data_IF_144952146686
#
_entry.id   IF_144952146686
#
_cell.length_a   1.000
_cell.length_b   1.000
_cell.length_c   1.000
_cell.angle_alpha   90.00
_cell.angle_beta   90.00
_cell.angle_gamma   90.00
#
_symmetry.space_group_name_H-M   'P 1'
#
loop_
_entity.id
_entity.type
_entity.pdbx_description
1 polymer ?
#
# COMPACT_ATOMS: atom_id res chain seq x y z
N UNK A 1 -13.19 -36.31 30.24
CA UNK A 1 -11.66 -36.74 31.10
C UNK A 1 -10.69 -35.56 30.59
N UNK A 2 -9.83 -34.83 31.46
CA UNK A 2 -8.66 -33.66 31.39
C UNK A 2 -8.25 -33.59 29.57
N UNK A 3 -8.01 -34.80 28.81
CA UNK A 3 -7.17 -34.40 28.13
C UNK A 3 -8.37 -34.28 26.95
N UNK A 4 -9.91 -34.84 27.33
CA UNK A 4 -11.09 -34.72 25.75
C UNK A 4 -11.39 -32.71 26.09
N UNK A 5 -11.37 -31.99 27.36
CA UNK A 5 -11.73 -30.83 27.91
C UNK A 5 -10.12 -29.90 26.82
N UNK A 6 -9.31 -30.70 27.26
CA UNK A 6 -8.58 -29.80 26.26
C UNK A 6 -8.64 -29.86 25.09
N UNK A 7 -8.66 -30.89 24.33
CA UNK A 7 -9.31 -30.82 22.78
C UNK A 7 -10.09 -30.28 21.82
N UNK A 8 -10.87 -29.99 22.80
CA UNK A 8 -12.48 -29.28 22.65
C UNK A 8 -11.90 -28.25 22.84
N UNK A 9 -11.15 -27.32 23.91
CA UNK A 9 -11.39 -25.97 23.93
C UNK A 9 -10.03 -25.66 23.21
N UNK A 10 -9.18 -26.36 22.81
CA UNK A 10 -8.32 -25.97 21.32
C UNK A 10 -8.96 -25.88 20.02
N UNK A 11 -9.92 -26.87 19.99
CA UNK A 11 -10.85 -27.05 18.83
C UNK A 11 -11.62 -25.51 18.73
N UNK A 12 -12.46 -24.95 20.21
CA UNK A 12 -13.21 -23.72 20.11
C UNK A 12 -12.10 -22.09 20.00
N UNK A 13 -10.81 -22.64 20.40
CA UNK A 13 -9.92 -21.75 20.28
C UNK A 13 -9.29 -21.44 18.48
N UNK A 14 -9.30 -22.57 17.87
CA UNK A 14 -8.67 -22.71 16.32
C UNK A 14 -10.45 -22.24 15.92
N UNK A 15 -11.68 -22.25 16.11
CA UNK A 15 -12.68 -21.80 15.60
C UNK A 15 -12.47 -20.51 15.58
N UNK A 16 -12.42 -19.91 17.00
CA UNK A 16 -12.59 -18.48 17.09
C UNK A 16 -11.40 -17.49 16.36
N UNK A 17 -10.31 -17.94 16.33
CA UNK A 17 -9.27 -17.54 16.01
C UNK A 17 -9.42 -17.72 14.14
N UNK A 18 -10.16 -18.70 13.20
CA UNK A 18 -10.96 -18.32 12.24
C UNK A 18 -12.06 -17.77 11.48
N UNK A 19 -12.69 -17.74 13.00
CA UNK A 19 -13.69 -16.66 12.79
C UNK A 19 -13.41 -14.69 13.02
N UNK A 20 -12.58 -14.52 13.86
CA UNK A 20 -11.49 -13.51 13.92
C UNK A 20 -10.99 -13.19 12.78
N UNK A 21 -10.05 -14.13 12.09
CA UNK A 21 -8.95 -14.03 10.64
C UNK A 21 -10.50 -13.35 9.80
N UNK A 22 -11.33 -14.47 9.12
CA UNK A 22 -12.56 -13.71 8.45
C UNK A 22 -13.33 -12.44 8.73
N UNK A 23 -13.82 -12.03 9.56
CA UNK A 23 -14.53 -10.80 10.12
C UNK A 23 -13.45 -9.64 10.09
N UNK A 24 -12.36 -10.11 10.17
CA UNK A 24 -11.32 -9.10 10.38
C UNK A 24 -10.85 -8.57 8.12
N UNK A 25 -10.75 -9.70 7.29
CA UNK A 25 -11.24 -9.81 5.95
C UNK A 25 -12.19 -9.10 5.46
N UNK A 26 -13.35 -9.10 5.87
CA UNK A 26 -14.27 -8.60 5.58
C UNK A 26 -14.26 -7.13 5.81
N UNK A 27 -13.31 -6.85 7.11
CA UNK A 27 -13.66 -5.43 7.46
C UNK A 27 -12.64 -4.95 6.47
N UNK A 28 -11.57 -5.24 6.40
CA UNK A 28 -10.54 -4.84 5.38
C UNK A 28 -11.01 -4.51 3.85
N UNK A 29 -11.89 -5.78 3.41
CA UNK A 29 -12.52 -5.53 1.94
C UNK A 29 -13.29 -4.20 2.46
N UNK A 30 -14.22 -4.28 3.00
CA UNK A 30 -15.35 -2.52 3.62
C UNK A 30 -14.72 -1.71 3.13
N UNK A 31 -13.20 -1.51 3.93
CA UNK A 31 -12.32 -0.02 4.44
C UNK A 31 -11.69 -0.15 2.49
N UNK A 32 -11.21 -0.89 2.08
CA UNK A 32 -10.70 -0.79 0.91
C UNK A 32 -11.83 0.16 -0.15
N UNK A 33 -13.22 -0.67 -0.09
CA UNK A 33 -14.28 0.01 -1.09
C UNK A 33 -14.47 1.34 -0.57
N UNK A 34 -14.84 1.59 0.62
CA UNK A 34 -14.69 2.69 1.30
C UNK A 34 -13.52 3.97 0.84
N UNK A 35 -12.07 3.31 0.92
CA UNK A 35 -10.74 4.06 0.84
C UNK A 35 -10.97 4.33 -1.06
N UNK A 36 -11.42 3.69 -2.08
CA UNK A 36 -11.35 3.40 -3.14
C UNK A 36 -12.35 4.86 -3.62
N UNK A 37 -13.44 4.71 -3.01
CA UNK A 37 -14.58 5.63 -3.20
C UNK A 37 -14.01 7.35 -2.67
N UNK A 38 -13.48 7.71 -1.91
CA UNK A 38 -12.86 8.44 -1.20
C UNK A 38 -11.74 9.27 -2.30
N UNK A 39 -10.59 8.08 -2.92
CA UNK A 39 -9.61 8.37 -3.65
C UNK A 39 -10.29 8.69 -4.93
N UNK A 40 -11.36 8.18 -5.33
CA UNK A 40 -11.89 8.14 -6.56
C UNK A 40 -12.22 9.93 -6.76
N UNK A 41 -12.95 10.43 -5.54
CA UNK A 41 -13.14 11.61 -5.79
C UNK A 41 -12.21 12.89 -5.89
N UNK A 42 -10.91 11.81 -5.50
CA UNK A 42 -9.36 13.20 -5.63
C UNK A 42 -8.70 12.80 -6.69
N UNK A 43 -9.03 11.74 -7.56
CA UNK A 43 -8.54 11.19 -8.72
C UNK A 43 -9.33 11.26 -10.13
N UNK A 44 -10.89 11.86 -10.21
CA UNK A 44 -11.52 12.02 -11.06
C UNK A 44 -11.08 13.56 -11.87
N UNK A 45 -10.62 13.91 -11.30
CA UNK A 45 -9.83 15.79 -11.78
C UNK A 45 -8.59 15.41 -13.13
N UNK A 46 -8.20 14.25 -13.16
CA UNK A 46 -7.32 14.00 -13.68
C UNK A 46 -7.47 13.11 -15.19
N UNK A 47 -8.43 13.13 -15.70
CA UNK A 47 -8.56 12.93 -17.05
C UNK A 47 -8.22 14.06 -18.04
N UNK A 48 -6.82 14.59 -18.39
CA UNK A 48 -6.59 15.45 -18.63
C UNK A 48 -6.34 14.58 -20.17
N UNK A 49 -7.22 15.60 -20.91
CA UNK A 49 -7.09 15.53 -22.81
C UNK A 49 -5.77 15.54 -22.74
N UNK A 50 -4.98 14.69 -23.63
CA UNK A 50 -3.11 15.55 -24.13
C UNK A 50 -3.51 16.12 -25.47
N UNK A 51 -5.03 16.34 -26.18
CA UNK A 51 -4.60 17.31 -27.05
C UNK A 51 -4.23 18.52 -26.94
N UNK A 52 -3.67 18.81 -26.15
CA UNK A 52 -3.81 20.64 -25.67
C UNK A 52 -2.23 20.79 -24.88
N UNK A 53 -1.80 21.56 -25.89
CA UNK A 53 -0.41 21.75 -25.36
C UNK A 53 -0.27 22.80 -24.03
N UNK A 54 -0.75 23.54 -23.78
CA UNK A 54 -0.89 24.43 -22.66
C UNK A 54 -1.56 23.76 -21.46
N UNK A 55 -2.40 22.76 -21.29
CA UNK A 55 -3.06 21.81 -20.10
C UNK A 55 -1.96 21.58 -19.19
N UNK A 56 -1.20 21.22 -19.54
CA UNK A 56 0.32 21.00 -18.43
C UNK A 56 0.56 21.96 -17.77
N UNK A 57 0.39 23.01 -17.81
CA UNK A 57 1.02 24.27 -16.77
C UNK A 57 -0.69 24.16 -16.31
N UNK A 58 -1.51 23.94 -15.92
CA UNK A 58 -2.84 23.87 -15.16
C UNK A 58 -3.09 22.21 -14.82
N UNK A 59 -2.54 21.88 -14.06
CA UNK A 59 -3.29 20.42 -13.81
C UNK A 59 -3.81 20.73 -12.42
N UNK A 60 -5.00 20.19 -12.78
CA UNK A 60 -6.30 20.74 -11.50
C UNK A 60 -5.85 19.83 -10.34
N UNK A 61 -5.41 21.16 -9.08
CA UNK A 61 -4.97 20.45 -8.22
C UNK A 61 -5.99 19.69 -7.88
N UNK A 62 -5.91 18.11 -6.97
CA UNK A 62 -6.83 17.47 -6.86
C UNK A 62 -7.66 18.08 -5.57
N UNK A 63 -9.07 18.39 -5.70
CA UNK A 63 -9.56 18.91 -4.67
C UNK A 63 -9.03 18.96 -3.20
N UNK A 64 -9.39 20.05 -1.99
CA UNK A 64 -8.83 19.52 -0.76
C UNK A 64 -9.66 18.54 -0.25
N UNK A 65 -9.09 17.65 0.52
CA UNK A 65 -9.81 16.31 1.27
C UNK A 65 -10.55 17.33 2.36
N UNK A 66 -12.22 16.94 2.19
CA UNK A 66 -13.29 17.90 2.95
C UNK A 66 -12.74 17.03 4.30
N UNK A 67 -13.53 18.07 5.46
CA UNK A 67 -13.43 17.48 6.74
C UNK A 67 -14.07 16.21 6.75
N UNK A 68 -15.44 16.17 6.07
CA UNK A 68 -15.76 14.40 6.50
C UNK A 68 -15.30 13.61 6.02
N UNK A 69 -14.16 14.02 4.93
CA UNK A 69 -13.51 12.64 4.51
C UNK A 69 -12.22 12.46 5.25
N UNK A 70 -11.68 13.72 5.72
CA UNK A 70 -10.45 13.71 6.86
C UNK A 70 -11.13 12.75 7.93
N UNK A 71 -12.18 13.43 8.74
CA UNK A 71 -12.22 12.28 9.58
C UNK A 71 -12.57 10.91 9.59
N UNK A 72 -13.45 10.49 8.19
CA UNK A 72 -13.75 8.83 7.78
C UNK A 72 -11.97 8.45 7.61
N UNK A 73 -10.84 8.84 7.05
CA UNK A 73 -9.86 8.58 7.15
C UNK A 73 -8.71 8.23 8.38
N UNK A 74 -9.21 9.85 9.00
CA UNK A 74 -8.33 8.91 10.54
C UNK A 74 -9.75 7.95 11.55
N UNK A 75 -10.49 7.86 11.55
CA UNK A 75 -11.06 6.55 11.71
C UNK A 75 -10.69 5.32 11.71
N UNK A 76 -10.34 5.22 9.99
CA UNK A 76 -9.87 4.51 9.12
C UNK A 76 -8.44 3.47 9.84
N UNK A 77 -7.47 4.97 9.56
CA UNK A 77 -5.87 4.92 10.85
C UNK A 77 -6.12 4.42 11.59
N UNK A 78 -7.09 5.05 12.57
CA UNK A 78 -7.38 4.09 13.97
C UNK A 78 -7.46 2.59 14.20
N UNK A 79 -8.46 2.37 13.08
CA UNK A 79 -8.40 0.91 12.79
C UNK A 79 -7.19 -0.14 12.46
N UNK A 80 -6.39 0.32 11.25
CA UNK A 80 -5.26 0.23 10.78
C UNK A 80 -3.87 -0.13 11.69
N UNK A 81 -3.79 1.19 12.85
CA UNK A 81 -3.04 0.99 13.79
C UNK A 81 -3.20 -0.09 14.65
N UNK A 82 -4.55 -0.05 15.36
CA UNK A 82 -4.86 -1.10 16.38
C UNK A 82 -4.67 -2.38 15.45
N UNK A 83 -4.79 -2.79 14.42
CA UNK A 83 -4.86 -3.98 13.95
C UNK A 83 -2.78 -4.63 13.80
N UNK A 84 -2.29 -3.38 13.10
CA UNK A 84 -1.17 -3.90 13.42
C UNK A 84 -0.50 -4.47 14.44
N UNK A 85 -0.68 -3.36 15.49
CA UNK A 85 -0.08 -3.28 16.98
C UNK A 85 -0.90 -4.98 17.85
N UNK A 86 -2.46 -5.37 17.38
CA UNK A 86 -2.99 -6.56 18.17
C UNK A 86 -2.15 -7.77 17.14
N UNK A 87 -1.68 -7.98 16.32
CA UNK A 87 -0.77 -9.15 15.21
C UNK A 87 0.51 -8.62 15.28
N UNK A 88 0.71 -7.87 15.38
CA UNK A 88 2.43 -7.72 15.17
C UNK A 88 3.64 -8.98 15.19
N UNK A 89 3.17 -10.02 16.33
CA UNK A 89 4.29 -11.87 16.13
C UNK A 89 3.37 -12.88 15.45
N UNK A 90 2.66 -12.34 14.49
CA UNK A 90 1.62 -13.21 14.17
C UNK A 90 2.58 -13.14 12.59
N UNK A 91 3.24 -14.23 12.19
CA UNK A 91 3.77 -14.64 10.99
C UNK A 91 2.66 -14.61 9.72
N UNK A 92 1.55 -15.49 10.18
CA UNK A 92 0.56 -15.54 8.72
C UNK A 92 -0.12 -14.00 8.51
N UNK A 93 0.09 -13.12 9.77
CA UNK A 93 -0.74 -11.86 9.32
C UNK A 93 0.61 -10.72 8.70
N UNK A 94 1.47 -11.11 8.76
CA UNK A 94 2.96 -10.52 8.29
C UNK A 94 2.49 -9.62 7.14
N UNK A 95 2.11 -10.52 6.00
CA UNK A 95 1.71 -9.69 4.65
C UNK A 95 0.23 -8.97 5.11
N UNK A 96 -0.56 -9.28 5.57
CA UNK A 96 -1.43 -8.61 5.72
C UNK A 96 -1.63 -7.02 7.09
N UNK A 97 -0.06 -6.91 7.42
CA UNK A 97 0.42 -5.81 8.25
C UNK A 97 1.18 -5.38 7.29
N UNK A 98 1.76 -5.52 6.23
CA UNK A 98 2.36 -4.83 5.23
C UNK A 98 1.89 -4.10 4.47
N UNK A 99 0.39 -4.40 4.07
CA UNK A 99 -0.83 -3.54 2.91
C UNK A 99 -1.46 -3.51 4.05
N UNK A 100 -1.33 -3.34 5.46
CA UNK A 100 -1.88 -2.44 6.23
C UNK A 100 -1.33 -0.61 6.21
N UNK A 101 0.18 -0.87 6.63
CA UNK A 101 1.07 -0.15 6.60
C UNK A 101 0.97 0.63 5.06
N UNK A 102 1.04 0.28 3.94
CA UNK A 102 0.83 0.66 3.00
C UNK A 102 -0.30 1.61 2.88
N UNK A 103 -1.57 1.02 3.34
CA UNK A 103 -2.67 1.85 3.19
C UNK A 103 -2.92 3.02 4.45
N UNK A 104 -1.90 2.68 5.07
CA UNK A 104 -2.04 4.04 6.52
C UNK A 104 -0.78 5.32 5.93
N UNK A 105 0.22 4.53 4.76
CA UNK A 105 1.20 5.55 3.97
C UNK A 105 -0.02 6.36 3.15
N UNK A 106 -0.68 5.76 2.61
CA UNK A 106 -1.69 6.44 1.62
C UNK A 106 -2.70 7.41 2.13
N UNK A 107 -2.81 7.03 3.23
CA UNK A 107 -4.08 7.81 4.33
C UNK A 107 -3.39 9.34 4.93
N UNK A 108 -2.24 8.77 5.60
CA UNK A 108 -1.24 9.68 6.05
C UNK A 108 -1.04 11.32 4.65
N UNK A 109 -0.65 10.51 3.73
CA UNK A 109 -0.25 11.36 2.22
C UNK A 109 -1.78 12.09 2.29
N UNK A 110 -2.65 11.69 1.98
CA UNK A 110 -4.04 12.17 1.60
C UNK A 110 -4.10 13.21 2.80
N UNK A 111 -4.53 13.38 4.22
CA UNK A 111 -3.84 13.95 5.10
C UNK A 111 -3.16 14.88 5.05
N UNK A 112 -2.45 15.17 4.32
CA UNK A 112 -1.21 16.13 4.17
C UNK A 112 0.44 15.87 5.04
N UNK A 113 0.09 14.81 5.73
CA UNK A 113 1.38 14.22 6.98
C UNK A 113 2.19 13.48 5.85
N UNK A 114 3.06 13.93 5.42
CA UNK A 114 4.16 13.53 4.42
C UNK A 114 5.31 12.64 5.38
N UNK A 115 5.55 13.12 6.89
CA UNK A 115 6.90 11.89 7.20
C UNK A 115 6.14 10.77 8.03
N UNK A 116 4.77 10.89 8.28
CA UNK A 116 4.13 9.92 8.76
C UNK A 116 3.72 8.68 7.78
N UNK A 117 3.57 9.23 6.02
CA UNK A 117 3.53 8.61 5.03
C UNK A 117 4.77 7.97 5.16
N UNK A 118 5.75 8.70 5.01
CA UNK A 118 7.26 8.06 4.78
C UNK A 118 7.72 6.99 5.62
N UNK A 119 7.51 7.44 6.75
CA UNK A 119 7.42 6.43 7.66
C UNK A 119 6.64 4.60 7.52
N UNK A 120 5.73 4.84 7.51
CA UNK A 120 4.38 4.29 6.96
C UNK A 120 4.98 3.03 5.54
N UNK A 121 5.50 3.38 4.73
CA UNK A 121 5.70 3.42 3.53
C UNK A 121 6.90 2.33 3.68
N UNK A 122 8.28 2.65 4.45
CA UNK A 122 9.10 2.40 4.98
C UNK A 122 9.45 0.92 5.67
N UNK A 123 8.07 0.97 6.20
CA UNK A 123 8.02 -0.49 7.15
C UNK A 123 6.71 -1.39 6.44
N UNK A 124 6.18 -1.09 5.61
CA UNK A 124 5.33 -1.99 4.52
C UNK A 124 6.88 -2.43 4.25
N UNK A 125 7.68 -1.58 3.68
CA UNK A 125 8.76 -1.49 2.41
C UNK A 125 9.93 -3.16 3.40
N UNK A 126 9.86 -2.64 4.11
CA UNK A 126 10.57 -3.82 5.27
C UNK A 126 9.96 -4.76 5.24
N UNK A 127 8.68 -5.30 5.69
CA UNK A 127 8.13 -6.44 5.27
C UNK A 127 8.20 -7.04 4.40
N UNK A 128 7.68 -6.76 3.32
CA UNK A 128 7.75 -7.24 1.81
C UNK A 128 9.07 -7.74 1.43
N UNK A 129 10.23 -7.09 1.47
CA UNK A 129 11.27 -7.72 1.19
C UNK A 129 11.69 -8.77 1.83
N UNK A 130 11.68 -8.79 3.75
CA UNK A 130 11.69 -10.15 4.87
C UNK A 130 10.79 -10.73 3.96
N UNK A 131 9.37 -10.79 3.06
CA UNK A 131 8.74 -12.04 2.99
C UNK A 131 9.48 -12.32 1.43
N UNK A 132 9.80 -11.45 0.63
CA UNK A 132 10.72 -11.95 -0.56
C UNK A 132 11.72 -13.00 -0.36
N UNK A 133 13.10 -12.43 0.16
CA UNK A 133 13.66 -13.27 1.14
C UNK A 133 13.33 -14.81 0.90
N UNK A 134 12.16 -14.97 1.95
CA UNK A 134 11.48 -16.30 2.86
C UNK A 134 10.92 -17.29 1.73
N UNK A 135 10.26 -16.11 0.90
CA UNK A 135 9.40 -17.22 -0.27
C UNK A 135 9.89 -16.07 -1.85
N UNK A 136 11.34 -16.16 -2.24
CA UNK A 136 11.68 -16.03 -3.56
C UNK A 136 10.73 -16.28 -4.74
N UNK A 137 9.85 -17.42 -4.93
CA UNK A 137 8.97 -17.51 -5.82
C UNK A 137 7.98 -17.04 -6.37
N UNK A 138 7.61 -16.55 -4.34
CA UNK A 138 6.15 -15.50 -5.06
C UNK A 138 6.30 -14.03 -5.21
N UNK A 139 5.98 -13.95 -6.54
CA UNK A 139 6.09 -12.82 -7.35
C UNK A 139 5.13 -11.07 -6.61
N UNK A 140 4.22 -11.85 -5.68
CA UNK A 140 3.71 -10.62 -5.04
C UNK A 140 4.28 -9.25 -4.48
N UNK A 141 5.20 -10.27 -3.61
CA UNK A 141 6.41 -9.38 -2.44
C UNK A 141 7.47 -8.26 -3.43
N UNK A 142 7.78 -8.84 -4.35
CA UNK A 142 9.06 -8.17 -4.69
C UNK A 142 8.14 -7.08 -5.81
N UNK A 143 7.08 -7.17 -6.32
CA UNK A 143 6.05 -6.22 -7.05
C UNK A 143 5.60 -5.75 -6.20
N UNK A 144 5.03 -5.42 -4.87
CA UNK A 144 4.56 -4.47 -3.62
C UNK A 144 6.33 -3.61 -3.78
N UNK A 145 7.33 -4.54 -3.25
CA UNK A 145 8.39 -3.38 -3.15
C UNK A 145 8.70 -2.24 -4.18
N UNK A 146 8.37 -2.86 -5.69
CA UNK A 146 8.29 -1.95 -6.67
C UNK A 146 7.50 -0.87 -6.12
N UNK A 147 6.48 -1.20 -6.28
CA UNK A 147 5.24 -0.16 -5.81
C UNK A 147 5.67 0.89 -4.72
N UNK A 148 5.87 0.15 -3.51
CA UNK A 148 6.29 1.42 -2.49
C UNK A 148 7.14 2.33 -2.74
N UNK A 149 8.62 1.61 -3.49
CA UNK A 149 9.68 2.47 -3.85
C UNK A 149 9.35 3.84 -4.90
N UNK A 150 8.12 3.54 -5.67
CA UNK A 150 7.59 4.52 -6.55
C UNK A 150 6.43 5.34 -5.73
N UNK A 151 5.78 4.73 -4.99
CA UNK A 151 5.00 5.58 -3.71
C UNK A 151 5.65 6.67 -3.00
N UNK A 152 7.10 5.97 -2.34
CA UNK A 152 7.91 7.29 -1.71
C UNK A 152 8.29 7.79 -2.59
N UNK A 153 8.60 7.87 -4.50
CA UNK A 153 8.80 8.93 -5.05
C UNK A 153 7.99 10.04 -5.19
N UNK A 154 6.86 9.63 -5.62
CA UNK A 154 5.79 10.28 -5.65
C UNK A 154 5.84 11.25 -4.04
N UNK A 155 5.75 10.65 -3.03
CA UNK A 155 5.51 11.22 -1.62
C UNK A 155 6.75 12.71 -1.85
N UNK A 156 7.90 12.11 -2.34
CA UNK A 156 8.89 13.23 -2.17
C UNK A 156 8.87 14.16 -3.28
N UNK A 157 8.10 14.15 -4.53
CA UNK A 157 7.71 15.21 -5.32
C UNK A 157 6.87 15.82 -4.79
N UNK A 158 5.65 15.35 -4.22
CA UNK A 158 4.80 15.96 -3.39
C UNK A 158 5.48 17.06 -2.50
N UNK A 159 6.56 16.60 -1.76
CA UNK A 159 7.27 17.49 -0.63
C UNK A 159 8.10 18.19 -1.25
N UNK A 160 8.34 18.66 -2.44
CA UNK A 160 9.34 18.98 -3.39
C UNK A 160 10.39 18.46 -3.65
N UNK A 161 10.95 17.64 -2.87
CA UNK A 161 12.20 16.90 -3.03
C UNK A 161 12.52 16.21 -4.29
N UNK A 162 12.62 16.92 -5.62
CA UNK A 162 12.83 16.51 -6.67
C UNK A 162 13.65 15.12 -7.04
N UNK A 163 15.19 15.33 -6.43
CA UNK A 163 16.31 14.62 -6.70
C UNK A 163 16.02 13.39 -6.06
N UNK A 164 15.21 13.36 -4.73
CA UNK A 164 15.24 12.00 -4.15
C UNK A 164 13.68 11.20 -5.03
N UNK A 165 12.71 12.04 -5.40
CA UNK A 165 11.93 11.67 -6.21
C UNK A 165 12.22 10.83 -7.35
N UNK A 166 13.15 11.28 -7.84
CA UNK A 166 13.80 10.65 -9.28
C UNK A 166 14.66 9.31 -8.63
N UNK A 167 15.41 9.60 -7.79
CA UNK A 167 16.16 8.43 -7.24
C UNK A 167 15.75 7.02 -6.87
N UNK A 168 14.13 7.54 -6.15
CA UNK A 168 13.33 6.26 -5.55
C UNK A 168 13.15 5.56 -7.20
N UNK A 169 12.47 6.14 -8.09
CA UNK A 169 11.96 5.58 -9.49
C UNK A 169 12.72 4.48 -9.80
N UNK A 170 13.73 5.65 -10.13
CA UNK A 170 15.49 4.73 -10.69
C UNK A 170 15.58 3.58 -9.77
N UNK A 171 15.44 3.56 -8.21
CA UNK A 171 15.86 2.31 -7.49
C UNK A 171 14.51 1.62 -7.91
N UNK A 172 13.42 1.74 -7.98
CA UNK A 172 12.17 1.00 -8.08
C UNK A 172 12.41 0.26 -9.82
N UNK A 173 13.32 1.08 -11.34
CA UNK A 173 13.45 0.25 -11.67
C UNK A 173 14.54 -0.66 -12.05
N UNK A 174 15.63 -0.37 -11.35
CA UNK A 174 16.67 -1.10 -11.23
C UNK A 174 16.04 -2.27 -10.56
N UNK A 175 15.55 -2.25 -9.41
CA UNK A 175 14.68 -3.36 -8.70
C UNK A 175 14.18 -4.24 -9.89
N UNK A 176 13.41 -4.07 -10.16
CA UNK A 176 12.20 -4.38 -11.48
C UNK A 176 13.54 -5.31 -12.62
N UNK A 177 14.34 -4.57 -12.69
CA UNK A 177 15.33 -5.46 -13.78
C UNK A 177 16.39 -6.21 -13.27
N UNK A 178 16.11 -6.40 -11.85
CA UNK A 178 17.04 -7.64 -11.25
C UNK A 178 16.16 -8.84 -10.69
N UNK A 179 14.83 -8.29 -11.00
CA UNK A 179 13.80 -9.68 -11.10
C UNK A 179 13.65 -10.84 -11.95
N UNK A 180 13.51 -12.17 -11.70
CA UNK A 180 13.32 -12.73 -12.46
C UNK A 180 12.85 -12.65 -13.64
N UNK A 181 12.99 -13.03 -15.07
CA UNK A 181 13.10 -12.86 -16.21
C UNK A 181 10.61 -13.30 -16.42
N UNK A 182 10.45 -14.25 -15.59
CA UNK A 182 9.76 -14.60 -15.30
C UNK A 182 8.31 -13.47 -14.43
N UNK A 183 9.33 -12.83 -13.43
CA UNK A 183 8.29 -12.24 -13.05
C UNK A 183 7.96 -10.46 -13.61
N UNK A 184 9.27 -10.19 -14.26
CA UNK A 184 9.43 -9.22 -14.92
C UNK A 184 8.22 -8.85 -16.38
N UNK A 185 8.41 -10.09 -16.62
CA UNK A 185 6.94 -10.16 -18.32
C UNK A 185 5.76 -10.47 -17.66
N UNK A 186 5.35 -10.40 -16.36
CA UNK A 186 4.29 -10.25 -15.72
C UNK A 186 3.41 -9.11 -15.96
N UNK A 187 2.09 -9.10 -16.65
CA UNK A 187 1.49 -7.95 -16.62
C UNK A 187 1.21 -6.29 -15.91
N UNK A 188 1.32 -6.88 -14.47
CA UNK A 188 1.79 -6.20 -13.28
C UNK A 188 3.26 -5.23 -13.23
N UNK A 189 3.64 -6.41 -13.93
CA UNK A 189 5.51 -5.63 -13.60
C UNK A 189 5.04 -5.04 -14.87
N UNK A 190 4.82 -4.98 -16.09
CA UNK A 190 5.12 -4.13 -17.48
C UNK A 190 4.41 -2.92 -16.96
N UNK A 191 3.07 -2.86 -16.03
CA UNK A 191 2.12 -1.97 -15.95
C UNK A 191 3.01 -0.74 -14.83
N UNK A 192 3.79 -1.44 -13.91
CA UNK A 192 4.27 -0.93 -13.20
C UNK A 192 5.80 0.09 -13.68
N UNK A 193 6.43 -0.94 -14.57
CA UNK A 193 7.11 -0.25 -15.49
C UNK A 193 6.87 1.07 -16.52
N UNK A 194 5.93 0.72 -16.95
CA UNK A 194 5.49 1.84 -17.59
C UNK A 194 5.27 2.99 -17.06
N UNK A 195 4.22 3.13 -15.59
CA UNK A 195 3.95 4.08 -14.96
C UNK A 195 5.14 4.63 -14.58
N UNK A 196 6.42 3.79 -13.86
CA UNK A 196 7.53 4.42 -13.52
C UNK A 196 8.12 5.25 -14.13
N UNK A 197 8.15 4.84 -15.57
CA UNK A 197 8.51 5.68 -16.86
C UNK A 197 8.05 7.47 -17.03
N UNK A 198 6.47 6.90 -16.67
CA UNK A 198 5.94 8.25 -17.12
C UNK A 198 6.34 9.16 -15.50
N UNK A 199 6.26 8.66 -14.86
CA UNK A 199 6.51 9.39 -13.97
C UNK A 199 7.72 9.98 -13.97
N UNK A 200 9.10 9.29 -14.43
CA UNK A 200 10.31 10.18 -14.65
C UNK A 200 10.08 11.13 -15.93
N UNK A 201 9.41 11.23 -17.06
CA UNK A 201 8.95 11.84 -18.10
C UNK A 201 10.08 11.40 -19.48
N UNK A 202 9.77 10.08 -18.97
CA UNK A 202 10.81 9.14 -20.25
C UNK A 202 9.74 8.38 -21.22
#
# INVERSE_FOLDING_TARGET
TANENAVEERKKAEQHAEHAQHNFEVAMEALERIFASVGQSHVSGQLVDFDDQESWLSMPQAPPVTPKEAQLLKDMLSFYDQFIVSNADDRTLQLKGAEAQQRVGKIQLLLGNTKAAESAYRQALGTYRQLHEQFPDNETYPLQTVAIKSELGMLCRTDGRLLDSVTHHREALEFLDQLSKSIRQTPTARFRRARIYNLLGL
#
